data_IF_991818702108
#
_entry.id   IF_991818702108
#
_cell.length_a   1.000
_cell.length_b   1.000
_cell.length_c   1.000
_cell.angle_alpha   90.00
_cell.angle_beta   90.00
_cell.angle_gamma   90.00
#
_symmetry.space_group_name_H-M   'P 1'
#
loop_
_entity.id
_entity.type
_entity.pdbx_description
1 polymer ?
#
# COMPACT_ATOMS: atom_id res chain seq x y z
N UNK A 1 22.32 17.93 6.27
CA UNK A 1 21.53 16.46 5.79
C UNK A 1 20.09 16.25 5.86
N UNK A 2 19.98 16.55 4.54
CA UNK A 2 18.20 16.01 4.89
C UNK A 2 17.71 14.60 5.48
N UNK A 3 16.79 14.15 6.31
CA UNK A 3 16.74 12.98 6.66
C UNK A 3 16.28 12.21 5.48
N UNK A 4 16.33 10.96 5.28
CA UNK A 4 15.92 10.03 4.47
C UNK A 4 14.45 9.94 5.02
N UNK A 5 13.41 9.94 3.68
CA UNK A 5 12.17 9.47 4.36
C UNK A 5 12.29 7.73 4.46
N UNK A 6 11.71 7.81 5.60
CA UNK A 6 11.25 5.81 5.73
C UNK A 6 9.97 5.71 5.91
N UNK A 7 9.33 4.83 5.15
CA UNK A 7 8.22 4.12 4.99
C UNK A 7 7.63 3.89 6.38
N UNK A 8 6.24 4.61 7.01
CA UNK A 8 5.76 4.06 7.66
C UNK A 8 4.08 3.32 7.63
N UNK A 9 3.61 2.36 8.71
CA UNK A 9 2.03 2.00 8.29
C UNK A 9 1.29 2.83 7.80
N UNK A 10 0.58 2.79 6.96
CA UNK A 10 -0.66 4.04 6.98
C UNK A 10 -0.06 4.90 6.28
N UNK A 11 0.80 5.11 5.71
CA UNK A 11 1.56 6.21 5.21
C UNK A 11 1.15 6.11 3.28
N UNK A 12 0.82 6.93 2.26
CA UNK A 12 0.58 6.58 1.01
C UNK A 12 1.80 7.59 0.32
N UNK A 13 2.09 6.34 -0.50
CA UNK A 13 3.62 7.21 -1.07
C UNK A 13 3.09 6.86 -2.67
N UNK A 14 4.01 7.75 -3.38
CA UNK A 14 3.76 7.64 -5.31
C UNK A 14 5.35 6.44 -4.94
N UNK A 15 5.15 5.29 -5.74
CA UNK A 15 5.71 3.72 -5.77
C UNK A 15 6.60 3.25 -7.20
N UNK A 16 7.09 3.05 -7.27
CA UNK A 16 7.18 2.91 -9.04
C UNK A 16 7.04 1.06 -8.62
N UNK A 17 6.38 0.63 -9.44
CA UNK A 17 5.86 -0.88 -9.71
C UNK A 17 6.53 -1.84 -10.40
N UNK A 18 7.48 -0.87 -11.49
CA UNK A 18 7.67 -1.43 -12.73
C UNK A 18 8.64 -2.23 -12.35
N UNK A 19 9.10 -3.84 -13.00
CA UNK A 19 8.33 -4.35 -13.83
C UNK A 19 7.67 -5.36 -12.93
N UNK A 20 6.60 -5.46 -14.06
CA UNK A 20 5.75 -6.92 -13.38
C UNK A 20 4.83 -7.10 -14.33
N UNK A 21 4.02 -8.62 -14.26
CA UNK A 21 3.53 -9.10 -15.43
C UNK A 21 2.15 -9.19 -14.95
N UNK A 22 1.31 -10.03 -16.33
CA UNK A 22 0.15 -10.24 -15.98
C UNK A 22 -0.91 -8.89 -15.49
N UNK A 23 -1.64 -9.29 -13.97
CA UNK A 23 -2.91 -8.82 -13.41
C UNK A 23 -2.28 -7.42 -12.82
N UNK A 24 -1.20 -7.62 -12.31
CA UNK A 24 -0.44 -6.91 -11.44
C UNK A 24 -0.36 -5.25 -11.55
N UNK A 25 -0.47 -4.59 -10.53
CA UNK A 25 -0.38 -3.28 -11.19
C UNK A 25 1.11 -2.44 -11.64
N UNK A 26 1.21 -1.33 -12.64
CA UNK A 26 2.18 -1.23 -13.52
C UNK A 26 2.91 0.36 -13.72
N UNK A 27 3.66 0.88 -13.81
CA UNK A 27 4.15 2.28 -13.43
C UNK A 27 3.89 2.48 -12.46
N UNK A 28 4.32 3.88 -11.99
CA UNK A 28 4.77 4.96 -10.80
C UNK A 28 3.23 5.14 -9.76
N UNK A 29 2.26 4.59 -9.09
CA UNK A 29 1.56 4.65 -8.45
C UNK A 29 1.43 4.93 -7.36
N UNK A 30 -0.11 5.26 -6.91
CA UNK A 30 0.01 5.46 -5.12
C UNK A 30 -0.11 4.08 -4.61
N UNK A 31 0.21 4.02 -3.53
CA UNK A 31 0.70 2.39 -2.72
C UNK A 31 0.62 3.13 -1.10
N UNK A 32 -0.30 1.84 -0.62
CA UNK A 32 -0.24 2.13 1.00
C UNK A 32 0.69 0.93 1.52
N UNK A 33 1.92 1.60 2.38
CA UNK A 33 2.23 1.11 3.64
C UNK A 33 1.99 -0.03 4.32
N UNK A 34 1.67 -1.28 4.80
CA UNK A 34 0.75 -1.84 5.81
C UNK A 34 2.28 -2.28 6.63
N UNK A 35 3.72 -2.48 6.53
CA UNK A 35 4.27 -3.04 7.58
C UNK A 35 5.02 -2.03 8.24
N UNK A 36 5.54 -1.77 9.75
CA UNK A 36 5.76 -0.87 10.33
C UNK A 36 7.10 -0.13 10.21
N UNK A 37 7.14 1.31 10.73
CA UNK A 37 8.47 1.96 10.31
C UNK A 37 9.43 0.54 10.94
N UNK A 38 9.51 0.31 11.51
CA UNK A 38 11.01 -0.49 12.37
C UNK A 38 11.37 -1.47 11.68
N UNK A 39 10.96 -2.00 10.91
CA UNK A 39 10.53 -3.46 9.84
C UNK A 39 11.42 -2.55 8.84
N UNK A 40 10.56 -1.66 8.03
CA UNK A 40 11.28 -0.88 6.70
C UNK A 40 12.57 -0.62 7.41
N UNK A 41 12.51 0.15 8.27
CA UNK A 41 13.94 0.85 8.16
C UNK A 41 15.13 0.04 8.36
N UNK A 42 14.93 -1.28 8.84
CA UNK A 42 16.21 -2.23 9.17
C UNK A 42 16.07 -3.16 7.79
N UNK A 43 15.19 -3.30 7.66
CA UNK A 43 15.49 -4.15 6.24
C UNK A 43 15.62 -3.84 4.92
N UNK A 44 15.52 -2.53 4.83
CA UNK A 44 15.27 -1.70 3.84
C UNK A 44 14.05 -1.98 2.45
N UNK A 45 12.82 -3.50 3.16
CA UNK A 45 11.89 -3.29 2.21
C UNK A 45 10.52 -2.99 2.77
N UNK A 46 9.30 -2.85 2.41
CA UNK A 46 8.47 -2.87 3.37
C UNK A 46 7.11 -3.82 2.34
N UNK A 47 5.69 -3.80 3.00
CA UNK A 47 4.74 -4.36 2.21
C UNK A 47 3.94 -3.54 2.28
N UNK A 48 3.57 -3.03 0.65
CA UNK A 48 2.46 -2.07 -0.01
C UNK A 48 1.44 -2.86 -0.64
N UNK A 49 0.45 -2.30 -0.86
CA UNK A 49 -0.65 -2.78 -1.79
C UNK A 49 -1.34 -1.42 -2.37
N UNK A 50 -1.22 -1.83 -3.49
CA UNK A 50 -1.16 -0.81 -4.61
C UNK A 50 -2.67 0.25 -4.39
N UNK A 51 -2.62 1.18 -5.20
CA UNK A 51 -4.15 1.65 -5.24
C UNK A 51 -4.29 2.31 -6.17
N UNK A 52 -5.92 1.68 -6.90
CA UNK A 52 -6.28 1.91 -8.39
C UNK A 52 -7.34 2.95 -8.31
N UNK A 53 -7.88 3.84 -9.16
CA UNK A 53 -8.64 5.13 -9.58
C UNK A 53 -9.60 3.89 -10.32
N UNK A 54 -10.04 2.41 -10.76
CA UNK A 54 -10.42 1.32 -10.99
C UNK A 54 -11.22 0.42 -10.13
N UNK A 55 -12.52 0.88 -9.92
CA UNK A 55 -12.71 0.63 -8.69
C UNK A 55 -14.06 -0.42 -9.37
N UNK A 56 -13.84 -1.49 -8.65
CA UNK A 56 -14.71 -3.45 -9.63
C UNK A 56 -15.73 -3.62 -8.73
N UNK A 57 -15.71 -2.79 -7.59
CA UNK A 57 -16.84 -3.67 -6.67
C UNK A 57 -16.13 -5.38 -6.03
N UNK A 58 -15.02 -5.08 -5.72
CA UNK A 58 -14.23 -6.60 -5.69
C UNK A 58 -13.87 -6.68 -3.99
N UNK A 59 -14.49 -7.76 -3.21
CA UNK A 59 -14.45 -7.40 -1.84
C UNK A 59 -12.95 -7.61 -1.33
N UNK A 60 -11.83 -7.53 -1.57
CA UNK A 60 -10.65 -7.34 -1.47
C UNK A 60 -10.09 -5.97 -1.70
N UNK A 61 -11.23 -5.12 -2.22
CA UNK A 61 -11.16 -3.71 -2.70
C UNK A 61 -11.37 -2.78 -1.07
N UNK A 62 -10.69 -1.83 -1.00
CA UNK A 62 -10.85 -1.09 0.44
C UNK A 62 -10.72 0.74 0.22
N UNK A 63 -12.15 1.28 -0.26
CA UNK A 63 -12.54 2.42 -0.43
C UNK A 63 -11.68 3.86 0.04
N UNK A 64 -11.48 4.53 -0.12
CA UNK A 64 -11.10 5.71 0.72
C UNK A 64 -12.73 6.43 0.47
N UNK A 65 -12.59 7.15 2.05
CA UNK A 65 -13.94 8.02 1.92
C UNK A 65 -14.17 8.93 1.20
N UNK A 66 -15.12 9.31 1.10
CA UNK A 66 -15.35 10.63 -0.05
C UNK A 66 -14.41 12.00 1.05
N UNK A 67 -14.27 12.84 0.10
CA UNK A 67 -13.38 13.98 0.40
C UNK A 67 -11.61 13.71 1.15
N UNK A 68 -11.74 12.43 1.23
CA UNK A 68 -10.16 12.40 1.31
C UNK A 68 -9.25 12.56 0.05
N UNK A 69 -8.11 13.18 0.00
CA UNK A 69 -7.26 13.68 -0.60
C UNK A 69 -6.80 12.94 -1.71
N UNK A 70 -6.90 11.38 -1.78
CA UNK A 70 -6.43 10.64 -2.68
C UNK A 70 -8.04 9.20 -2.85
N UNK A 71 -8.14 9.19 -4.24
CA UNK A 71 -9.69 8.89 -4.33
C UNK A 71 -9.07 7.31 -4.77
N UNK A 72 -9.88 6.18 -4.72
CA UNK A 72 -10.23 4.82 -5.57
C UNK A 72 -9.79 3.66 -4.22
N UNK A 73 -9.31 3.02 -4.69
CA UNK A 73 -9.40 1.51 -3.83
C UNK A 73 -7.84 1.11 -3.72
N UNK A 74 -7.46 0.57 -2.50
CA UNK A 74 -6.47 -0.36 -1.88
C UNK A 74 -6.53 -1.82 -2.14
N UNK A 75 -5.94 -2.10 -3.25
CA UNK A 75 -6.08 -3.67 -3.16
C UNK A 75 -5.27 -4.70 -2.45
N UNK A 76 -6.36 -4.68 -1.58
CA UNK A 76 -5.51 -5.50 -0.37
C UNK A 76 -5.04 -6.89 -0.65
N UNK A 77 -5.61 -7.35 -1.45
CA UNK A 77 -5.09 -8.82 -2.07
C UNK A 77 -3.66 -9.02 -2.98
N UNK A 78 -3.28 -7.60 -3.20
CA UNK A 78 -2.15 -7.51 -4.09
C UNK A 78 -0.83 -7.05 -3.38
N UNK A 79 -1.05 -7.25 -2.16
CA UNK A 79 0.47 -6.81 -1.07
C UNK A 79 1.66 -7.41 -1.57
N UNK A 80 2.85 -6.57 -1.41
CA UNK A 80 3.55 -7.30 -2.38
C UNK A 80 4.97 -6.42 -1.12
N UNK A 81 6.11 -7.67 -1.02
CA UNK A 81 7.26 -7.31 -0.50
C UNK A 81 8.45 -5.80 -1.44
N UNK A 82 8.48 -4.61 -1.24
CA UNK A 82 9.49 -4.64 -2.21
C UNK A 82 10.27 -3.44 -1.71
N UNK A 83 11.62 -3.23 -2.61
CA UNK A 83 12.20 -2.03 -2.15
C UNK A 83 11.97 -0.70 -2.36
N UNK A 84 11.41 -0.25 -0.99
CA UNK A 84 11.13 1.23 -0.90
C UNK A 84 12.07 2.31 -1.56
N UNK A 85 13.50 2.26 -1.34
CA UNK A 85 14.45 3.20 -1.83
C UNK A 85 14.86 2.73 -2.76
N UNK A 86 14.75 1.79 -3.63
CA UNK A 86 14.94 1.69 -5.35
C UNK A 86 13.96 1.84 -6.23
N UNK A 87 12.32 1.36 -5.71
CA UNK A 87 11.35 2.03 -6.25
C UNK A 87 10.98 3.69 -6.03
N UNK A 88 11.66 4.42 -5.33
CA UNK A 88 11.51 5.84 -5.00
C UNK A 88 10.39 6.37 -4.37
N UNK A 89 9.94 5.40 -3.15
CA UNK A 89 9.11 5.65 -2.30
C UNK A 89 9.00 7.17 -1.74
N UNK A 90 8.09 7.90 -2.11
CA UNK A 90 7.42 9.60 -1.82
C UNK A 90 6.09 9.90 -1.23
N UNK A 91 6.36 10.47 -0.10
CA UNK A 91 5.18 10.37 1.00
C UNK A 91 4.11 11.49 0.14
N UNK A 92 2.85 11.23 0.08
CA UNK A 92 1.65 12.22 -0.22
C UNK A 92 1.24 12.00 1.04
N UNK A 93 0.95 11.02 1.51
CA UNK A 93 -0.70 11.42 2.61
C UNK A 93 -0.75 10.16 3.68
N UNK A 94 -1.53 9.90 4.21
CA UNK A 94 -2.18 8.90 5.42
C UNK A 94 -2.99 8.67 5.17
N UNK A 95 -3.51 7.21 5.39
CA UNK A 95 -4.73 6.79 5.55
C UNK A 95 -5.20 7.41 6.47
N UNK A 96 -6.77 7.38 6.71
CA UNK A 96 -7.34 6.93 7.98
C UNK A 96 -7.34 5.84 8.65
N UNK A 97 -7.15 5.74 10.07
CA UNK A 97 -7.24 4.77 10.30
C UNK A 97 -8.34 3.42 10.44
N UNK A 98 -9.23 3.82 10.17
CA UNK A 98 -10.66 2.59 9.92
C UNK A 98 -10.07 2.08 8.66
N UNK A 99 -9.62 2.80 7.54
CA UNK A 99 -9.44 2.43 6.56
C UNK A 99 -8.10 1.11 6.23
N UNK A 100 -7.11 1.95 7.26
CA UNK A 100 -5.73 1.00 7.98
C UNK A 100 -6.47 -0.40 8.12
N UNK A 101 -7.62 -0.10 9.20
CA UNK A 101 -7.63 -1.51 10.11
C UNK A 101 -8.45 -2.31 9.11
N UNK A 102 -9.48 -2.14 7.92
CA UNK A 102 -9.94 -2.35 7.27
C UNK A 102 -9.03 -3.27 6.22
N UNK A 103 -7.94 -2.97 5.57
CA UNK A 103 -7.24 -3.34 4.60
C UNK A 103 -6.33 -4.35 5.87
N UNK A 104 -6.16 -4.38 7.27
CA UNK A 104 -5.25 -5.02 7.89
C UNK A 104 -5.73 -6.52 7.95
N UNK A 105 -7.58 -6.33 8.00
CA UNK A 105 -8.29 -7.34 8.20
C UNK A 105 -8.87 -8.32 7.45
N UNK A 106 -8.43 -7.47 6.20
CA UNK A 106 -8.83 -8.36 4.76
C UNK A 106 -7.23 -9.17 4.52
N UNK A 107 -6.31 -8.22 4.63
CA UNK A 107 -5.14 -9.37 4.35
C UNK A 107 -4.98 -10.71 5.25
N UNK A 108 -5.61 -10.20 6.83
CA UNK A 108 -5.28 -11.37 7.53
C UNK A 108 -6.23 -12.71 7.46
N UNK A 109 -7.25 -12.49 6.77
CA UNK A 109 -8.22 -13.16 6.35
C UNK A 109 -7.86 -14.57 5.45
N UNK A 110 -6.81 -13.93 4.27
CA UNK A 110 -5.89 -14.78 3.36
C UNK A 110 -5.14 -15.21 4.05
N UNK A 111 -4.19 -15.06 5.35
CA UNK A 111 -3.33 -15.97 6.09
C UNK A 111 -4.02 -17.09 7.02
N UNK A 112 -5.54 -16.66 7.32
CA UNK A 112 -6.08 -17.73 7.95
C UNK A 112 -6.33 -18.99 7.37
N UNK A 113 -6.37 -19.81 7.73
CA UNK A 113 -6.85 -21.50 7.45
C UNK A 113 -8.50 -21.54 7.59
N UNK A 114 -9.02 -20.23 8.21
CA UNK A 114 -10.35 -20.96 8.32
C UNK A 114 -11.42 -20.46 7.25
N UNK A 115 -10.36 -19.71 6.33
CA UNK A 115 -11.79 -19.05 4.93
C UNK A 115 -12.55 -20.11 4.69
#
# INVERSE_FOLDING_TARGET
MPRRYVPERGDIVWLQFTPQAGHEQSGRRPALVVSPKPYNQKVGLALFCPITSSIKGYPFEVIFPAGHEISGAILSDQVKSLDWRVRNAKLISRAPDNVMEDVLAKILTLLDNEM
#
